data_IF_138275529611
#
_entry.id   IF_138275529611
#
_cell.length_a   1.000
_cell.length_b   1.000
_cell.length_c   1.000
_cell.angle_alpha   90.00
_cell.angle_beta   90.00
_cell.angle_gamma   90.00
#
_symmetry.space_group_name_H-M   'P 1'
#
loop_
_entity.id
_entity.type
_entity.pdbx_description
1 polymer ?
#
# COMPACT_ATOMS: atom_id res chain seq x y z
N UNK A 1 -18.79 -14.02 44.52
CA UNK A 1 -18.62 -12.71 43.97
C UNK A 1 -17.12 -12.48 43.76
N UNK A 2 -16.00 -12.50 44.32
CA UNK A 2 -14.78 -12.54 44.28
C UNK A 2 -14.08 -12.45 43.20
N UNK A 3 -14.44 -14.11 42.91
CA UNK A 3 -13.95 -14.90 41.32
C UNK A 3 -14.05 -13.80 40.68
N UNK A 4 -15.46 -13.65 40.22
CA UNK A 4 -16.15 -12.99 39.12
C UNK A 4 -15.47 -11.65 38.88
N UNK A 5 -15.22 -10.96 40.12
CA UNK A 5 -14.34 -9.76 39.99
C UNK A 5 -13.28 -9.81 39.56
N UNK A 6 -12.71 -10.86 40.10
CA UNK A 6 -11.21 -10.90 39.70
C UNK A 6 -10.72 -11.63 38.33
N UNK A 7 -12.15 -11.99 37.27
CA UNK A 7 -12.38 -12.49 36.18
C UNK A 7 -12.37 -11.42 35.58
N UNK A 8 -13.35 -10.51 35.67
CA UNK A 8 -13.59 -9.08 35.03
C UNK A 8 -12.57 -7.89 35.24
N UNK A 9 -11.25 -7.69 35.85
CA UNK A 9 -10.11 -7.26 35.86
C UNK A 9 -9.08 -8.19 35.52
N UNK A 10 -9.03 -9.37 35.26
CA UNK A 10 -8.17 -10.02 33.71
C UNK A 10 -8.42 -9.69 32.79
N UNK A 11 -10.16 -9.51 32.55
CA UNK A 11 -10.70 -9.59 31.15
C UNK A 11 -10.31 -8.09 30.79
N UNK A 12 -10.61 -6.82 32.00
CA UNK A 12 -10.18 -5.59 31.17
C UNK A 12 -8.61 -5.34 31.08
N UNK A 13 -7.69 -6.34 31.87
CA UNK A 13 -6.00 -6.47 31.49
C UNK A 13 -5.89 -6.76 30.31
N UNK A 14 -6.64 -7.86 29.94
CA UNK A 14 -6.31 -8.46 28.53
C UNK A 14 -6.43 -7.52 27.54
N UNK A 15 -7.47 -6.69 27.78
CA UNK A 15 -8.32 -5.98 27.00
C UNK A 15 -7.55 -4.64 26.75
N UNK A 16 -6.79 -4.26 27.73
CA UNK A 16 -5.70 -3.14 27.81
C UNK A 16 -4.63 -3.31 26.84
N UNK A 17 -4.16 -4.54 26.77
CA UNK A 17 -3.25 -4.79 25.99
C UNK A 17 -3.00 -4.71 24.37
N UNK A 18 -4.41 -5.14 24.14
CA UNK A 18 -4.54 -5.50 22.50
C UNK A 18 -4.01 -4.18 22.07
N UNK A 19 -4.19 -2.71 22.17
CA UNK A 19 -3.58 -1.38 21.54
C UNK A 19 -2.60 -1.10 21.16
N UNK A 20 -1.10 -2.10 21.30
CA UNK A 20 -0.38 -1.57 21.11
C UNK A 20 0.44 -2.56 19.70
N UNK A 21 -0.60 -2.09 18.62
CA UNK A 21 -0.22 -2.43 17.09
C UNK A 21 0.05 -0.76 16.65
N UNK A 22 1.50 -0.50 16.75
CA UNK A 22 1.85 0.77 16.77
C UNK A 22 3.04 0.36 15.81
N UNK A 23 2.41 0.75 14.01
CA UNK A 23 3.88 0.54 13.09
C UNK A 23 4.81 1.43 13.48
N UNK A 24 5.88 1.54 13.66
CA UNK A 24 7.17 2.75 14.02
C UNK A 24 7.14 3.16 12.98
N UNK A 25 7.74 1.82 11.86
CA UNK A 25 8.22 2.59 11.00
C UNK A 25 8.03 2.97 9.70
N UNK A 26 6.25 3.04 9.40
CA UNK A 26 5.42 4.05 8.83
C UNK A 26 5.79 5.57 8.98
N UNK A 27 5.96 6.02 7.48
CA UNK A 27 5.71 7.21 7.62
C UNK A 27 5.05 7.68 6.75
N UNK A 28 4.01 6.89 5.86
CA UNK A 28 3.60 6.82 5.22
C UNK A 28 2.16 6.19 4.93
N UNK A 29 0.89 5.69 4.64
CA UNK A 29 0.61 5.09 3.73
C UNK A 29 -1.47 5.36 3.84
N UNK A 30 -1.77 5.12 2.59
CA UNK A 30 -2.97 5.75 1.68
C UNK A 30 -3.22 4.39 0.98
N UNK A 31 -4.20 3.88 0.95
CA UNK A 31 -5.15 3.16 -0.34
C UNK A 31 -6.59 4.00 -0.67
N UNK A 32 -6.13 3.94 -2.08
CA UNK A 32 -7.33 4.50 -2.70
C UNK A 32 -8.17 3.14 -3.14
N UNK A 33 -9.42 3.76 -2.62
CA UNK A 33 -10.88 2.88 -3.25
C UNK A 33 -11.25 2.98 -4.43
N UNK A 34 -10.93 1.98 -5.45
CA UNK A 34 -11.73 2.31 -6.72
C UNK A 34 -13.37 1.79 -6.92
N UNK A 35 -13.84 3.20 -7.28
CA UNK A 35 -15.46 3.10 -7.60
C UNK A 35 -15.69 1.72 -8.79
N UNK A 36 -16.67 1.44 -7.88
CA UNK A 36 -17.80 -0.05 -8.63
C UNK A 36 -16.37 -1.34 -9.05
N UNK A 37 -15.12 -0.92 -7.98
CA UNK A 37 -13.94 -1.99 -8.46
C UNK A 37 -13.88 -1.69 -10.15
N UNK A 38 -13.77 -1.31 -10.45
CA UNK A 38 -13.29 -1.19 -12.02
C UNK A 38 -12.55 0.35 -12.09
N UNK A 39 -11.31 -0.09 -12.49
CA UNK A 39 -10.33 1.22 -12.85
C UNK A 39 -10.16 1.82 -14.16
N UNK A 40 -10.80 2.52 -14.64
CA UNK A 40 -10.36 3.06 -15.43
C UNK A 40 -8.92 3.75 -16.02
N UNK A 41 -8.19 3.58 -16.82
CA UNK A 41 -6.82 4.65 -17.10
C UNK A 41 -6.80 5.33 -17.00
N UNK A 42 -7.71 6.32 -17.26
CA UNK A 42 -7.85 7.83 -16.94
C UNK A 42 -7.93 8.61 -15.64
N UNK A 43 -8.21 7.49 -14.74
CA UNK A 43 -8.53 7.75 -13.32
C UNK A 43 -7.30 7.38 -12.58
N UNK A 44 -6.50 8.40 -12.59
CA UNK A 44 -5.19 8.42 -11.96
C UNK A 44 -5.26 8.37 -10.71
N UNK A 45 -4.92 7.64 -9.59
CA UNK A 45 -4.66 7.88 -8.42
C UNK A 45 -3.75 9.04 -7.92
N UNK A 46 -3.70 9.93 -6.99
CA UNK A 46 -3.28 10.67 -6.31
C UNK A 46 -2.66 10.37 -5.09
N UNK A 47 -1.31 10.29 -4.81
CA UNK A 47 -1.08 10.09 -3.07
C UNK A 47 0.01 11.68 -2.73
N UNK A 48 -0.34 12.39 -1.95
CA UNK A 48 0.72 13.47 -1.43
C UNK A 48 1.45 13.41 0.08
N UNK A 49 2.88 13.20 -0.43
CA UNK A 49 3.03 12.67 0.83
C UNK A 49 4.62 14.48 1.56
N UNK A 50 4.51 14.42 2.80
CA UNK A 50 5.26 15.35 3.21
C UNK A 50 6.57 15.00 3.50
N UNK A 51 7.64 14.72 2.99
CA UNK A 51 8.54 14.53 3.55
C UNK A 51 9.12 15.69 4.51
N UNK A 52 9.77 15.53 5.17
CA UNK A 52 10.65 16.30 6.11
C UNK A 52 11.71 16.09 6.80
N UNK A 53 12.32 14.28 6.55
CA UNK A 53 13.81 14.08 6.81
C UNK A 53 14.23 13.49 5.39
N UNK A 54 15.13 14.66 4.97
CA UNK A 54 16.14 14.30 4.00
C UNK A 54 17.38 13.24 3.79
N UNK A 55 18.11 12.47 5.03
CA UNK A 55 18.64 12.05 5.56
C UNK A 55 18.61 10.28 5.77
N UNK A 56 17.39 10.00 6.23
CA UNK A 56 16.95 8.91 6.34
C UNK A 56 16.50 8.48 5.02
N UNK A 57 16.81 6.79 4.87
CA UNK A 57 16.51 6.18 3.48
C UNK A 57 15.33 5.81 4.25
N UNK A 58 14.26 5.34 3.07
CA UNK A 58 12.90 4.89 2.89
C UNK A 58 12.95 3.61 1.90
N UNK A 59 11.56 2.91 2.49
CA UNK A 59 11.36 1.96 1.15
C UNK A 59 9.81 2.25 1.20
N UNK A 60 9.64 1.92 -0.41
CA UNK A 60 8.29 2.51 -0.62
C UNK A 60 7.80 1.13 -0.98
N UNK A 61 5.99 0.48 -1.10
CA UNK A 61 5.55 -0.52 -1.40
C UNK A 61 4.53 0.36 -2.16
N UNK A 62 3.58 -1.21 -2.95
CA UNK A 62 2.55 -0.46 -3.61
C UNK A 62 1.79 -1.46 -2.93
N UNK A 63 0.30 -1.19 -2.56
CA UNK A 63 -0.75 -2.00 -1.93
C UNK A 63 -1.29 -2.09 -2.80
N UNK A 64 -2.01 -3.35 -3.31
CA UNK A 64 -3.24 -3.56 -4.27
C UNK A 64 -4.19 -4.83 -3.17
N UNK A 65 -5.42 -4.13 -3.34
CA UNK A 65 -6.40 -5.27 -3.06
C UNK A 65 -7.09 -5.70 -4.33
N UNK A 66 -6.99 -7.03 -4.87
CA UNK A 66 -7.97 -7.51 -5.75
C UNK A 66 -8.79 -8.70 -5.53
N UNK A 67 -10.07 -8.71 -6.50
CA UNK A 67 -10.66 -9.50 -6.18
C UNK A 67 -10.43 -11.38 -6.40
N UNK A 68 -10.58 -12.03 -6.74
CA UNK A 68 -10.74 -13.75 -7.18
C UNK A 68 -11.07 -13.20 -8.64
N UNK A 69 -11.90 -12.49 -8.51
CA UNK A 69 -11.93 -12.53 -10.59
C UNK A 69 -11.69 -11.52 -11.08
N UNK A 70 -10.26 -11.30 -10.43
CA UNK A 70 -9.47 -10.90 -11.30
C UNK A 70 -8.70 -11.24 -12.57
N UNK A 71 -8.56 -10.89 -13.69
CA UNK A 71 -8.46 -11.44 -15.21
C UNK A 71 -6.69 -11.84 -15.12
N UNK A 72 -6.06 -11.50 -14.26
CA UNK A 72 -4.58 -11.62 -14.76
C UNK A 72 -3.77 -11.61 -13.68
N UNK A 73 -2.78 -12.39 -13.94
CA UNK A 73 -1.52 -12.96 -12.48
C UNK A 73 -0.91 -11.46 -12.34
N UNK A 74 -0.84 -10.75 -13.23
CA UNK A 74 -0.04 -9.03 -12.50
C UNK A 74 -0.90 -7.90 -13.29
N UNK A 75 -1.05 -6.90 -12.43
CA UNK A 75 -0.91 -5.40 -12.79
C UNK A 75 0.43 -4.59 -12.57
N UNK A 76 0.60 -4.15 -14.19
CA UNK A 76 1.51 -2.94 -14.83
C UNK A 76 0.52 -1.79 -14.58
N UNK A 77 1.93 -1.14 -13.82
CA UNK A 77 1.31 0.42 -13.28
C UNK A 77 2.65 1.03 -13.92
N UNK A 78 1.96 2.73 -14.38
CA UNK A 78 3.34 3.55 -14.43
C UNK A 78 2.67 4.85 -13.21
N UNK A 79 4.07 5.04 -12.66
CA UNK A 79 3.96 6.08 -11.26
C UNK A 79 5.30 6.93 -11.83
N UNK A 80 4.52 7.80 -12.02
CA UNK A 80 5.03 8.79 -11.67
C UNK A 80 5.39 9.59 -10.16
N UNK A 81 6.65 9.82 -9.90
CA UNK A 81 6.80 10.88 -8.66
C UNK A 81 7.15 12.61 -8.94
N UNK A 82 6.47 13.28 -8.72
CA UNK A 82 7.03 14.99 -8.53
C UNK A 82 7.52 15.19 -7.35
N UNK A 83 8.84 15.60 -7.18
CA UNK A 83 9.31 16.33 -6.33
C UNK A 83 8.91 18.00 -6.02
N UNK A 84 9.02 18.21 -4.68
CA UNK A 84 8.76 19.53 -4.27
C UNK A 84 9.29 20.80 -5.19
N UNK A 85 10.73 20.28 -5.79
CA UNK A 85 11.40 21.19 -6.80
C UNK A 85 10.95 21.55 -8.40
N UNK A 86 9.81 20.39 -8.89
CA UNK A 86 8.97 20.55 -9.86
C UNK A 86 9.70 19.13 -10.83
N UNK A 87 11.22 19.06 -10.30
CA UNK A 87 11.12 17.70 -11.16
C UNK A 87 10.83 16.17 -11.10
N UNK A 88 10.61 15.29 -11.85
CA UNK A 88 9.74 14.34 -12.22
C UNK A 88 10.69 12.97 -12.51
N UNK A 89 9.89 11.84 -12.31
CA UNK A 89 10.55 10.86 -12.96
C UNK A 89 9.20 10.14 -12.92
N UNK A 90 9.32 8.65 -14.45
CA UNK A 90 8.35 7.92 -14.44
C UNK A 90 8.96 6.53 -14.13
N UNK A 91 8.35 5.57 -13.26
CA UNK A 91 8.39 4.23 -13.22
C UNK A 91 7.65 3.18 -14.03
N UNK A 92 7.86 2.13 -14.92
CA UNK A 92 7.15 1.22 -14.72
C UNK A 92 7.48 -0.03 -14.20
N UNK A 93 6.05 0.06 -13.71
CA UNK A 93 6.33 -1.79 -12.26
C UNK A 93 5.31 -2.69 -12.80
N UNK A 94 5.94 -3.86 -12.69
CA UNK A 94 5.27 -4.78 -12.55
C UNK A 94 4.50 -5.68 -11.80
N UNK A 95 3.59 -5.44 -10.91
CA UNK A 95 2.98 -6.10 -9.66
C UNK A 95 2.53 -7.53 -9.98
N UNK A 96 3.20 -8.28 -9.14
CA UNK A 96 2.79 -10.12 -9.83
C UNK A 96 1.86 -9.64 -8.50
N UNK A 97 0.56 -10.65 -8.82
CA UNK A 97 -0.73 -10.69 -7.83
C UNK A 97 -1.10 -12.41 -8.14
N UNK A 98 -0.51 -12.91 -8.77
CA UNK A 98 -0.49 -14.53 -8.59
C UNK A 98 0.62 -15.25 -9.08
N UNK A 99 1.23 -16.61 -8.64
CA UNK A 99 1.62 -17.44 -9.08
C UNK A 99 1.58 -17.54 -10.29
N UNK A 100 2.44 -18.78 -10.55
CA UNK A 100 2.38 -19.45 -12.67
C UNK A 100 1.19 -20.46 -12.45
N UNK A 101 0.57 -20.69 -11.62
CA UNK A 101 -0.53 -21.95 -11.04
C UNK A 101 -1.80 -20.75 -10.72
N UNK A 102 -1.74 -19.98 -10.64
CA UNK A 102 -2.95 -18.89 -10.87
C UNK A 102 -3.25 -18.39 -9.28
N UNK A 103 -2.14 -19.14 -7.98
CA UNK A 103 -2.45 -19.05 -7.00
C UNK A 103 -2.16 -17.36 -6.57
N UNK A 104 -3.37 -17.07 -5.98
CA UNK A 104 -2.91 -15.18 -5.42
C UNK A 104 -1.96 -15.34 -4.47
N UNK A 105 -1.00 -14.31 -4.88
CA UNK A 105 -0.23 -13.93 -3.43
C UNK A 105 -0.48 -13.04 -2.83
N UNK A 106 0.08 -13.31 -1.29
CA UNK A 106 -0.81 -12.34 0.00
C UNK A 106 -1.22 -12.76 0.55
N UNK A 107 -2.11 -12.28 1.30
CA UNK A 107 -2.94 -12.56 2.45
C UNK A 107 -4.62 -11.95 2.05
N UNK A 108 -5.60 -12.88 2.66
CA UNK A 108 -6.78 -12.62 2.19
C UNK A 108 -7.96 -13.63 2.80
N UNK A 109 -9.66 -12.79 3.02
CA UNK A 109 -10.65 -13.67 3.35
C UNK A 109 -11.36 -13.58 2.55
N UNK A 110 -11.59 -15.00 2.15
CA UNK A 110 -13.17 -15.37 0.94
C UNK A 110 -12.47 -15.01 -0.24
N UNK A 111 -12.86 -14.26 -0.71
CA UNK A 111 -12.68 -13.92 -2.22
C UNK A 111 -11.98 -12.36 -2.51
N UNK A 112 -11.16 -11.91 -1.53
CA UNK A 112 -10.57 -10.81 -1.43
C UNK A 112 -9.22 -11.17 -1.21
N UNK A 113 -7.85 -10.48 -2.36
CA UNK A 113 -6.54 -10.60 -1.74
C UNK A 113 -6.23 -9.32 -1.73
N UNK A 114 -5.20 -9.36 -0.52
CA UNK A 114 -4.56 -8.15 -0.25
C UNK A 114 -2.74 -8.37 -0.56
N UNK A 115 -1.96 -7.69 -1.13
CA UNK A 115 -0.85 -8.10 -1.07
C UNK A 115 0.31 -6.62 -1.34
N UNK A 116 0.76 -6.71 -0.72
CA UNK A 116 2.36 -5.24 -0.36
C UNK A 116 3.48 -5.60 -1.34
N UNK A 117 3.69 -4.65 -2.21
CA UNK A 117 4.68 -5.34 -3.49
C UNK A 117 5.94 -4.18 -3.21
N UNK A 118 6.89 -4.83 -3.13
CA UNK A 118 8.33 -3.46 -2.85
C UNK A 118 8.34 -2.47 -4.22
N UNK A 119 8.36 -1.56 -4.14
CA UNK A 119 8.25 -0.46 -5.16
C UNK A 119 9.90 -0.13 -5.41
N UNK A 120 10.43 0.10 -4.04
CA UNK A 120 11.67 1.25 -4.24
C UNK A 120 12.30 0.75 -2.54
N UNK A 121 13.69 0.26 -2.47
CA UNK A 121 14.17 -0.28 -1.55
C UNK A 121 15.48 1.34 -1.30
N UNK A 122 15.64 1.38 0.23
CA UNK A 122 16.68 2.34 0.78
C UNK A 122 17.14 3.74 -0.18
N UNK A 123 15.32 4.24 -0.86
CA UNK A 123 15.37 5.30 -1.46
C UNK A 123 15.78 6.99 -0.57
N UNK A 124 16.65 8.05 -0.68
CA UNK A 124 15.99 9.26 0.00
C UNK A 124 16.02 9.94 -0.85
N UNK A 125 15.19 10.43 -0.38
CA UNK A 125 13.89 12.62 -0.64
C UNK A 125 15.26 13.02 -0.74
N UNK A 126 15.35 13.96 -1.91
CA UNK A 126 16.67 14.83 -1.78
C UNK A 126 16.26 16.16 -1.22
N UNK A 127 14.75 16.42 -0.81
CA UNK A 127 14.22 17.88 -0.66
C UNK A 127 13.33 17.80 0.03
N UNK A 128 12.90 18.61 1.26
CA UNK A 128 11.89 18.51 2.02
C UNK A 128 10.80 19.09 1.12
N UNK A 129 9.54 18.77 1.60
CA UNK A 129 8.28 19.16 1.10
C UNK A 129 7.25 17.98 0.44
N UNK A 130 6.57 18.24 -0.32
CA UNK A 130 5.33 17.47 -0.35
C UNK A 130 5.48 17.15 -1.96
N UNK A 131 5.99 15.95 -2.22
CA UNK A 131 5.59 15.24 -3.07
C UNK A 131 4.56 14.63 -3.42
N UNK A 132 4.59 14.20 -4.43
CA UNK A 132 3.01 13.93 -5.46
C UNK A 132 3.18 12.49 -6.20
N UNK A 133 2.74 12.14 -5.90
CA UNK A 133 2.87 10.21 -6.82
C UNK A 133 1.63 9.98 -7.50
N UNK A 134 1.71 9.88 -8.83
CA UNK A 134 0.50 9.40 -9.54
C UNK A 134 0.57 8.21 -10.00
N UNK A 135 -0.42 6.90 -9.86
CA UNK A 135 -0.29 5.63 -10.50
C UNK A 135 -1.45 5.83 -11.51
N UNK A 136 -1.22 4.73 -12.17
CA UNK A 136 -2.01 5.33 -13.33
C UNK A 136 -1.84 3.38 -13.70
N UNK A 137 -2.85 2.46 -13.89
CA UNK A 137 -2.63 1.23 -15.08
C UNK A 137 -2.43 1.25 -15.92
N UNK A 138 -1.09 0.47 -16.55
CA UNK A 138 -0.70 0.45 -17.88
C UNK A 138 -1.19 -0.76 -18.14
N UNK A 139 -2.42 -1.16 -17.83
CA UNK A 139 -2.95 -2.57 -18.67
C UNK A 139 -3.13 -2.26 -20.06
N UNK A 140 -3.44 -3.42 -21.16
CA UNK A 140 -4.35 -2.90 -22.71
C UNK A 140 -5.78 -2.28 -22.32
N UNK A 141 -6.51 -3.06 -21.85
CA UNK A 141 -7.80 -2.76 -20.95
C UNK A 141 -7.77 -0.93 -20.36
N UNK A 142 -8.89 -0.21 -21.22
CA UNK A 142 -9.09 0.84 -21.01
C UNK A 142 -10.09 0.57 -19.24
N UNK A 143 -10.39 -0.30 -18.64
CA UNK A 143 -11.08 -0.71 -17.29
C UNK A 143 -10.56 -2.01 -17.02
N UNK A 144 -10.09 -2.21 -16.19
CA UNK A 144 -9.65 -2.71 -15.25
C UNK A 144 -10.64 -3.13 -14.38
N UNK A 145 -11.15 -4.18 -14.17
CA UNK A 145 -12.48 -5.00 -13.19
C UNK A 145 -11.74 -5.67 -12.24
N UNK A 146 -12.03 -5.83 -10.68
CA UNK A 146 -12.12 -6.89 -9.91
C UNK A 146 -10.65 -5.72 -8.97
N UNK A 147 -9.99 -5.04 -9.27
CA UNK A 147 -9.39 -4.10 -8.56
C UNK A 147 -10.12 -3.00 -7.54
N UNK A 148 -9.97 -3.44 -6.47
CA UNK A 148 -10.50 -3.23 -5.13
C UNK A 148 -10.05 -1.96 -4.53
N UNK A 149 -8.93 -1.81 -4.05
CA UNK A 149 -8.06 -0.76 -3.63
C UNK A 149 -6.77 -0.74 -3.86
N UNK A 150 -6.21 0.39 -3.98
CA UNK A 150 -4.45 0.95 -4.97
C UNK A 150 -3.80 1.88 -3.82
N UNK A 151 -2.72 1.46 -3.12
CA UNK A 151 -2.17 2.09 -2.12
C UNK A 151 -0.44 2.75 -2.15
N UNK A 152 -0.56 3.81 -2.03
CA UNK A 152 0.95 4.17 -1.34
C UNK A 152 1.33 3.88 0.32
N UNK A 153 2.64 3.05 0.52
CA UNK A 153 3.01 2.79 1.85
C UNK A 153 4.33 3.21 1.63
N UNK A 154 5.49 3.92 2.48
CA UNK A 154 6.27 4.40 3.04
C UNK A 154 6.39 4.02 4.30
N UNK A 155 7.96 3.57 4.62
CA UNK A 155 8.16 3.28 6.23
C UNK A 155 10.01 3.82 6.05
N UNK A 156 10.13 3.66 6.84
CA UNK A 156 12.13 4.10 7.52
C UNK A 156 12.70 2.96 6.83
N UNK A 157 13.46 2.80 6.10
CA UNK A 157 14.27 1.91 6.23
C UNK A 157 15.54 1.36 7.18
N UNK A 158 15.48 -0.19 7.95
CA UNK A 158 16.29 -0.47 8.50
C UNK A 158 17.07 -0.75 8.09
N UNK A 159 18.62 -0.13 8.80
CA UNK A 159 19.59 -0.37 8.60
C UNK A 159 19.85 -2.18 9.52
N UNK A 160 19.65 -3.06 8.78
CA UNK A 160 19.95 -4.48 8.86
C UNK A 160 21.44 -5.26 8.91
#
# INVERSE_FOLDING_TARGET
MKHFTAVLQILAFLLSFSMLSCDPDRVYEENVLIPEHKWNRNNLLQFQVNITDTVSSFNLYINIRNGDDYSYRNLFLFINTYAPTGEWVRDTVNCILANEKGKWLGSGIGDIYDIQIPYKKNVRFPYPGIYSFTFEQAMRTEELSHVYDVGLRIENAKFK
#
